data_IF_267514581771
#
_entry.id   IF_267514581771
#
_cell.length_a   1.000
_cell.length_b   1.000
_cell.length_c   1.000
_cell.angle_alpha   90.00
_cell.angle_beta   90.00
_cell.angle_gamma   90.00
#
_symmetry.space_group_name_H-M   'P 1'
#
loop_
_entity.id
_entity.type
_entity.pdbx_description
1 polymer ?
#
# COMPACT_ATOMS: atom_id res chain seq x y z
N UNK A 1 -51.28 18.42 -53.34
CA UNK A 1 -50.05 18.45 -52.95
C UNK A 1 -49.17 17.22 -52.10
N UNK A 2 -48.23 17.10 -52.02
CA UNK A 2 -47.69 15.73 -51.52
C UNK A 2 -47.80 15.77 -50.11
N UNK A 3 -48.06 14.73 -49.04
CA UNK A 3 -47.62 14.93 -47.69
C UNK A 3 -46.22 14.45 -47.24
N UNK A 4 -45.90 15.55 -46.06
CA UNK A 4 -44.55 14.99 -45.40
C UNK A 4 -44.36 13.70 -44.23
N UNK A 5 -43.80 12.71 -44.82
CA UNK A 5 -43.81 11.83 -44.22
C UNK A 5 -42.47 11.84 -42.86
N UNK A 6 -43.33 11.66 -41.41
CA UNK A 6 -41.86 11.94 -40.24
C UNK A 6 -41.46 11.06 -40.03
N UNK A 7 -40.19 11.25 -40.62
CA UNK A 7 -39.12 10.24 -39.81
C UNK A 7 -38.67 9.72 -38.57
N UNK A 8 -38.28 8.18 -38.34
CA UNK A 8 -38.11 8.10 -37.09
C UNK A 8 -37.51 9.03 -36.39
N UNK A 9 -37.62 8.75 -35.37
CA UNK A 9 -36.97 9.56 -33.81
C UNK A 9 -35.77 8.85 -33.15
N UNK A 10 -34.65 8.89 -33.38
CA UNK A 10 -33.47 8.71 -32.84
C UNK A 10 -33.52 7.97 -30.96
N UNK A 11 -33.20 6.59 -31.31
CA UNK A 11 -33.83 5.54 -29.96
C UNK A 11 -32.68 6.41 -28.97
N UNK A 12 -32.87 6.31 -27.81
CA UNK A 12 -31.68 6.81 -26.58
C UNK A 12 -30.98 5.62 -26.82
N UNK A 13 -29.19 6.12 -26.47
CA UNK A 13 -27.97 5.52 -26.97
C UNK A 13 -28.49 4.36 -25.52
N UNK A 14 -28.46 3.45 -25.11
CA UNK A 14 -27.71 2.51 -24.04
C UNK A 14 -27.01 2.95 -23.43
N UNK A 15 -27.46 3.90 -22.02
CA UNK A 15 -26.73 4.34 -20.73
C UNK A 15 -25.35 3.23 -21.00
N UNK A 16 -24.54 3.69 -20.92
CA UNK A 16 -23.02 2.73 -20.69
C UNK A 16 -23.47 1.90 -19.01
N UNK A 17 -23.31 0.55 -19.69
CA UNK A 17 -22.97 -0.29 -18.59
C UNK A 17 -21.66 -0.17 -17.62
N UNK A 18 -21.99 0.44 -16.51
CA UNK A 18 -20.94 0.70 -15.68
C UNK A 18 -20.48 -1.01 -15.21
N UNK A 19 -18.89 -0.82 -15.64
CA UNK A 19 -18.09 -1.98 -15.64
C UNK A 19 -18.13 -3.03 -14.00
N UNK A 20 -18.20 -3.76 -14.07
CA UNK A 20 -18.35 -4.17 -12.15
C UNK A 20 -16.93 -4.19 -11.79
N UNK A 21 -17.21 -3.61 -10.33
CA UNK A 21 -16.25 -3.10 -9.56
C UNK A 21 -14.92 -4.52 -9.29
N UNK A 22 -14.08 -4.06 -9.79
CA UNK A 22 -12.70 -5.39 -9.57
C UNK A 22 -12.28 -5.30 -8.49
N UNK A 23 -12.48 -4.15 -7.30
CA UNK A 23 -11.32 -3.82 -6.25
C UNK A 23 -12.61 -3.43 -4.82
N UNK A 24 -12.21 -3.98 -3.83
CA UNK A 24 -13.13 -4.23 -2.62
C UNK A 24 -11.81 -3.82 -1.28
N UNK A 25 -12.36 -2.58 -0.60
CA UNK A 25 -11.41 -2.32 0.37
C UNK A 25 -12.47 -2.16 1.72
N UNK A 26 -11.62 -2.60 2.49
CA UNK A 26 -12.41 -2.84 3.79
C UNK A 26 -11.67 -2.05 4.94
N UNK A 27 -11.64 -1.40 5.77
CA UNK A 27 -10.79 -0.98 7.04
C UNK A 27 -11.74 -0.76 8.10
N UNK A 28 -11.02 -1.22 9.29
CA UNK A 28 -11.41 -0.89 10.57
C UNK A 28 -11.14 -0.02 11.26
N UNK A 29 -11.46 1.41 11.36
CA UNK A 29 -10.91 2.28 11.86
C UNK A 29 -11.39 3.02 12.82
N UNK A 30 -13.12 3.14 13.03
CA UNK A 30 -13.77 3.84 14.45
C UNK A 30 -14.03 2.93 15.25
N UNK A 31 -14.26 3.52 16.44
CA UNK A 31 -14.70 2.46 17.67
C UNK A 31 -15.57 1.55 17.46
N UNK A 32 -16.59 2.06 16.59
CA UNK A 32 -17.70 1.00 16.16
C UNK A 32 -17.26 0.05 15.37
N UNK A 33 -16.46 0.37 14.83
CA UNK A 33 -15.82 -1.32 13.34
C UNK A 33 -14.82 -1.78 14.68
N UNK A 34 -14.08 -1.33 15.39
CA UNK A 34 -12.87 -1.84 16.13
C UNK A 34 -13.97 -2.92 17.46
N UNK A 35 -14.99 -2.41 17.88
CA UNK A 35 -16.15 -2.98 19.18
C UNK A 35 -17.02 -3.99 18.16
N UNK A 36 -16.62 -4.29 16.90
CA UNK A 36 -17.67 -5.62 15.94
C UNK A 36 -16.78 -6.69 16.28
N UNK A 37 -15.16 -6.37 16.25
CA UNK A 37 -14.41 -7.96 16.66
C UNK A 37 -13.92 -8.52 17.51
N UNK A 38 -13.76 -9.44 17.93
CA UNK A 38 -13.65 -10.39 18.78
C UNK A 38 -12.17 -10.46 19.51
N UNK A 39 -12.27 -9.72 20.84
CA UNK A 39 -11.31 -9.01 21.80
C UNK A 39 -10.97 -10.47 22.62
N UNK A 40 -9.92 -10.52 22.61
CA UNK A 40 -8.78 -11.06 23.89
C UNK A 40 -7.70 -10.57 24.41
N UNK A 41 -7.91 -10.21 25.24
CA UNK A 41 -7.21 -9.28 26.32
C UNK A 41 -6.82 -7.84 25.60
N UNK A 42 -7.49 -7.53 24.76
CA UNK A 42 -7.74 -5.92 24.09
C UNK A 42 -8.91 -4.81 24.22
N UNK A 43 -8.38 -3.89 24.19
CA UNK A 43 -9.56 -3.05 24.31
C UNK A 43 -9.43 -1.46 23.41
N UNK A 44 -10.93 -1.40 23.37
CA UNK A 44 -10.87 -0.20 22.27
C UNK A 44 -10.26 0.73 23.05
N UNK A 45 -9.82 2.07 22.57
CA UNK A 45 -9.41 2.79 23.29
C UNK A 45 -10.37 4.32 21.90
N UNK A 46 -10.74 5.55 22.78
CA UNK A 46 -12.02 6.28 22.31
C UNK A 46 -10.93 7.71 22.02
N UNK A 47 -11.16 8.62 21.27
CA UNK A 47 -10.75 9.85 20.99
C UNK A 47 -10.84 10.27 19.37
N UNK A 48 -10.09 10.79 19.35
CA UNK A 48 -9.30 11.49 17.51
C UNK A 48 -9.62 10.49 16.78
N UNK A 49 -8.33 9.75 17.00
CA UNK A 49 -8.13 8.61 16.50
C UNK A 49 -8.43 7.14 17.16
N UNK A 50 -9.29 6.19 17.06
CA UNK A 50 -9.78 5.21 17.76
C UNK A 50 -9.16 4.04 17.41
N UNK A 51 -8.65 2.72 18.11
CA UNK A 51 -7.81 2.16 18.01
C UNK A 51 -8.11 1.11 19.27
N UNK A 52 -7.47 -0.39 18.90
CA UNK A 52 -7.08 -1.35 19.78
C UNK A 52 -5.62 -1.32 20.65
N UNK A 53 -5.61 -1.74 21.55
CA UNK A 53 -4.38 -1.91 22.84
C UNK A 53 -4.99 -3.29 23.56
N UNK A 54 -3.75 -3.67 24.45
CA UNK A 54 -3.21 -4.21 25.18
C UNK A 54 -4.25 -3.78 26.40
N UNK A 55 -4.86 -4.36 26.91
CA UNK A 55 -6.08 -3.96 28.08
C UNK A 55 -5.17 -5.02 29.25
N UNK A 56 -5.31 -6.48 29.08
CA UNK A 56 -4.44 -7.42 29.42
C UNK A 56 -3.95 -8.26 28.77
N UNK A 57 -2.93 -9.16 29.10
CA UNK A 57 -2.30 -9.99 28.26
C UNK A 57 -3.37 -11.68 28.48
N UNK A 58 -3.99 -11.79 27.14
CA UNK A 58 -4.48 -13.49 26.91
C UNK A 58 -3.14 -14.15 27.27
N UNK A 59 -2.32 -14.09 27.07
CA UNK A 59 -1.22 -15.04 27.38
C UNK A 59 -0.08 -14.48 27.34
N UNK A 60 1.08 -15.40 27.21
CA UNK A 60 2.32 -15.09 27.19
C UNK A 60 3.16 -16.19 26.56
N UNK A 61 4.03 -15.82 24.85
CA UNK A 61 4.28 -16.68 24.32
C UNK A 61 5.93 -16.24 24.02
N UNK A 62 6.59 -17.52 23.84
CA UNK A 62 7.91 -17.29 23.32
C UNK A 62 8.00 -16.76 21.64
N UNK A 63 8.75 -15.55 21.19
CA UNK A 63 9.18 -15.63 19.74
C UNK A 63 10.76 -15.52 19.25
N UNK A 64 11.23 -16.17 18.66
CA UNK A 64 12.61 -16.29 18.32
C UNK A 64 12.64 -15.14 17.03
N UNK A 65 13.41 -14.52 16.92
CA UNK A 65 13.62 -13.71 15.84
C UNK A 65 15.02 -14.32 14.99
N UNK A 66 13.63 -14.80 13.58
CA UNK A 66 14.81 -15.58 12.88
C UNK A 66 15.89 -14.64 12.09
N UNK A 67 15.94 -13.20 12.72
CA UNK A 67 17.19 -12.39 11.72
C UNK A 67 18.28 -12.18 12.78
N UNK A 68 17.96 -12.56 14.24
CA UNK A 68 18.60 -12.77 14.72
C UNK A 68 19.57 -13.34 15.96
N UNK A 69 18.11 -14.18 15.75
CA UNK A 69 18.48 -15.30 16.06
C UNK A 69 18.11 -15.34 17.99
N UNK A 70 18.05 -14.38 18.41
CA UNK A 70 17.26 -13.71 19.56
C UNK A 70 16.13 -14.22 20.27
N UNK A 71 15.85 -15.17 21.16
CA UNK A 71 14.53 -15.57 21.94
C UNK A 71 13.73 -14.75 22.89
N UNK A 72 13.09 -14.44 22.93
CA UNK A 72 12.29 -13.64 23.97
C UNK A 72 10.65 -13.87 24.13
N UNK A 73 10.28 -13.75 25.48
CA UNK A 73 8.78 -14.27 26.08
C UNK A 73 8.07 -12.72 25.47
N UNK A 74 6.86 -12.67 25.38
CA UNK A 74 5.99 -11.66 25.12
C UNK A 74 4.59 -12.03 25.39
N UNK A 75 4.22 -11.27 26.15
CA UNK A 75 2.98 -10.92 26.47
C UNK A 75 1.96 -10.49 25.04
N UNK A 76 0.94 -11.31 25.18
CA UNK A 76 -0.33 -11.17 23.83
C UNK A 76 -1.35 -11.18 24.27
N UNK A 77 -1.91 -10.03 23.16
CA UNK A 77 -3.59 -10.21 22.88
C UNK A 77 -4.08 -9.72 21.85
N UNK A 78 -5.46 -10.71 21.18
CA UNK A 78 -5.50 -10.81 19.85
C UNK A 78 -6.96 -9.41 19.35
N UNK A 79 -7.24 -9.37 18.32
CA UNK A 79 -8.53 -8.49 17.79
C UNK A 79 -8.77 -9.31 16.72
N UNK A 80 -9.66 -9.97 16.80
CA UNK A 80 -10.17 -10.43 15.35
C UNK A 80 -11.06 -9.92 14.68
N UNK A 81 -11.24 -9.52 13.69
CA UNK A 81 -12.50 -9.08 13.12
C UNK A 81 -13.69 -9.98 12.32
N UNK A 82 -14.94 -9.52 12.46
CA UNK A 82 -16.09 -10.06 11.77
C UNK A 82 -15.61 -10.75 10.75
N UNK A 83 -15.95 -12.17 10.02
CA UNK A 83 -15.94 -12.33 8.57
C UNK A 83 -16.35 -10.76 7.38
N UNK A 84 -15.24 -10.45 6.80
CA UNK A 84 -15.98 -9.67 5.96
C UNK A 84 -16.29 -9.80 4.55
N UNK A 85 -17.45 -10.49 3.66
CA UNK A 85 -17.73 -10.98 2.84
C UNK A 85 -17.36 -9.52 1.92
N UNK A 86 -16.05 -9.65 0.57
CA UNK A 86 -15.37 -8.75 -0.33
C UNK A 86 -16.65 -8.85 -1.15
N UNK A 87 -16.69 -7.64 -2.04
CA UNK A 87 -17.53 -6.94 -3.26
C UNK A 87 -17.03 -7.87 -4.17
N UNK A 88 -16.37 -8.13 -4.19
CA UNK A 88 -14.81 -8.59 -5.36
C UNK A 88 -14.96 -10.11 -4.70
N UNK A 89 -15.44 -10.95 -5.75
CA UNK A 89 -14.79 -12.45 -5.47
C UNK A 89 -13.26 -12.45 -6.03
N UNK A 90 -12.52 -12.00 -5.12
CA UNK A 90 -10.91 -11.45 -5.34
C UNK A 90 -10.10 -13.22 -5.48
N UNK A 91 -9.00 -12.70 -6.49
CA UNK A 91 -7.76 -13.59 -6.92
C UNK A 91 -6.44 -13.01 -5.87
N UNK A 92 -6.63 -11.61 -5.48
CA UNK A 92 -5.48 -10.98 -4.83
C UNK A 92 -6.22 -10.00 -3.81
N UNK A 93 -5.22 -10.62 -2.01
CA UNK A 93 -5.60 -10.03 -1.36
C UNK A 93 -4.20 -9.16 -0.25
N UNK A 94 -4.06 -7.77 0.16
CA UNK A 94 -3.35 -6.90 0.85
C UNK A 94 -3.79 -6.58 1.56
N UNK A 95 -3.24 -6.94 2.91
CA UNK A 95 -3.49 -6.73 4.46
C UNK A 95 -2.40 -5.60 4.75
N UNK A 96 -2.75 -4.12 5.49
CA UNK A 96 -1.88 -3.22 5.54
C UNK A 96 -2.72 -2.71 6.83
N UNK A 97 -1.77 -1.90 8.07
CA UNK A 97 -2.35 -1.84 9.31
C UNK A 97 -1.86 -0.04 9.75
N UNK A 98 -2.06 0.21 10.54
CA UNK A 98 -1.71 2.01 10.85
C UNK A 98 -1.30 1.71 12.38
N UNK A 99 -0.70 1.79 13.21
CA UNK A 99 0.19 1.46 14.18
C UNK A 99 1.24 2.14 14.54
N UNK A 100 1.23 2.37 16.40
CA UNK A 100 2.11 2.83 17.08
C UNK A 100 2.92 1.26 18.01
N UNK A 101 3.81 1.49 18.01
CA UNK A 101 4.94 0.33 18.53
C UNK A 101 5.28 0.86 19.39
N UNK A 102 5.33 2.30 20.47
CA UNK A 102 6.27 2.07 21.54
C UNK A 102 7.47 1.03 22.12
N UNK A 103 8.60 1.50 22.13
CA UNK A 103 9.80 0.10 22.60
C UNK A 103 9.13 -0.78 23.60
N UNK A 104 9.36 -2.23 23.36
CA UNK A 104 8.86 -3.22 23.92
C UNK A 104 7.62 -3.95 23.45
N UNK A 105 7.34 -2.88 22.24
CA UNK A 105 6.08 -3.78 21.71
C UNK A 105 6.09 -4.10 19.86
N UNK A 106 5.49 -4.94 19.57
CA UNK A 106 5.37 -5.18 18.31
C UNK A 106 4.09 -5.38 18.03
N UNK A 107 3.59 -5.96 16.49
CA UNK A 107 2.67 -6.66 16.46
C UNK A 107 2.68 -7.41 15.33
N UNK A 108 1.70 -8.38 15.09
CA UNK A 108 1.66 -9.24 14.34
C UNK A 108 -0.11 -9.39 13.29
N UNK A 109 0.30 -8.98 11.86
CA UNK A 109 -1.11 -9.37 11.02
C UNK A 109 -0.88 -10.42 10.50
N UNK A 110 -2.61 -10.69 10.70
CA UNK A 110 -3.15 -12.56 9.98
C UNK A 110 -4.37 -12.33 8.94
N UNK A 111 -4.03 -13.29 8.15
CA UNK A 111 -5.52 -13.21 7.30
C UNK A 111 -6.29 -14.82 7.29
N UNK A 112 -6.90 -14.95 7.36
CA UNK A 112 -7.95 -16.01 7.18
C UNK A 112 -8.96 -15.98 5.58
N UNK A 113 -8.45 -16.72 4.65
CA UNK A 113 -9.33 -16.53 3.54
C UNK A 113 -10.50 -17.71 3.75
N UNK A 114 -11.48 -17.27 2.76
CA UNK A 114 -12.69 -17.91 2.12
C UNK A 114 -12.61 -18.97 0.68
N UNK A 115 -12.31 -19.58 0.74
CA UNK A 115 -13.18 -19.26 -0.61
C UNK A 115 -14.70 -19.76 -1.50
N UNK A 116 -14.57 -19.78 -2.65
CA UNK A 116 -16.34 -19.70 -3.29
C UNK A 116 -16.97 -20.95 -2.49
N UNK A 117 -16.26 -22.03 -2.49
CA UNK A 117 -16.70 -23.47 -1.76
C UNK A 117 -17.06 -23.45 -0.47
N UNK A 118 -16.42 -22.56 0.63
CA UNK A 118 -16.77 -22.52 1.56
C UNK A 118 -15.40 -23.38 2.03
N UNK A 119 -14.51 -23.75 1.52
CA UNK A 119 -13.08 -23.78 2.35
C UNK A 119 -12.54 -23.15 2.47
N UNK A 120 -11.88 -23.28 3.35
CA UNK A 120 -10.67 -21.96 4.29
C UNK A 120 -9.01 -22.27 3.97
N UNK A 121 -8.81 -21.05 3.76
CA UNK A 121 -6.68 -20.77 3.80
C UNK A 121 -6.54 -21.20 5.45
N UNK A 122 -5.47 -21.41 5.21
CA UNK A 122 -4.43 -21.62 7.01
C UNK A 122 -4.91 -19.85 6.91
N UNK A 123 -4.33 -19.74 8.52
CA UNK A 123 -4.21 -18.10 8.68
C UNK A 123 -2.44 -17.82 8.32
N UNK A 124 -2.81 -17.30 7.26
CA UNK A 124 -1.62 -16.71 6.73
C UNK A 124 -1.01 -15.07 7.53
N UNK A 125 0.27 -15.60 7.87
CA UNK A 125 0.76 -14.40 8.50
C UNK A 125 1.44 -13.13 7.74
N UNK A 126 0.76 -12.04 7.56
CA UNK A 126 0.93 -11.12 6.02
C UNK A 126 2.39 -10.01 6.65
N UNK A 127 2.82 -9.98 8.67
CA UNK A 127 3.85 -9.33 8.40
C UNK A 127 4.08 -9.05 10.26
N UNK A 128 5.55 -9.35 10.21
CA UNK A 128 5.37 -8.68 11.77
C UNK A 128 6.15 -7.39 11.88
N UNK A 129 5.34 -6.39 12.80
CA UNK A 129 6.07 -5.05 12.51
C UNK A 129 6.25 -4.67 13.78
N UNK A 130 7.08 -3.57 13.68
CA UNK A 130 7.58 -2.78 14.95
C UNK A 130 7.78 -1.33 14.33
N UNK A 131 7.77 -0.30 15.06
CA UNK A 131 8.11 0.85 14.64
C UNK A 131 9.52 1.26 14.82
N UNK A 132 9.93 0.54 15.81
CA UNK A 132 11.40 0.72 15.80
C UNK A 132 12.10 -0.55 15.09
N UNK A 133 13.45 -0.62 15.31
CA UNK A 133 14.19 -1.89 15.21
C UNK A 133 14.89 -2.97 16.13
N UNK A 134 14.88 -2.37 17.36
CA UNK A 134 15.12 -3.11 18.53
C UNK A 134 14.66 -4.05 18.71
N UNK A 135 13.32 -4.46 19.21
CA UNK A 135 12.18 -5.45 19.68
C UNK A 135 12.25 -6.29 18.80
N UNK A 136 12.39 -6.15 17.44
CA UNK A 136 11.92 -7.42 16.80
C UNK A 136 12.70 -6.94 15.49
N UNK A 137 13.12 -7.71 14.43
CA UNK A 137 13.61 -7.37 12.79
C UNK A 137 12.46 -7.43 12.28
N UNK A 138 11.53 -6.29 11.83
CA UNK A 138 10.56 -6.01 10.81
C UNK A 138 10.68 -7.48 9.97
N UNK A 139 9.81 -8.24 9.67
CA UNK A 139 9.66 -8.79 8.51
C UNK A 139 8.21 -9.93 8.33
N UNK A 140 8.27 -9.62 6.78
CA UNK A 140 7.43 -10.97 6.41
C UNK A 140 7.58 -12.05 6.71
N UNK A 141 6.85 -13.25 6.10
CA UNK A 141 7.23 -14.41 6.34
C UNK A 141 6.67 -15.44 4.93
N UNK A 142 7.91 -16.32 4.23
CA UNK A 142 7.99 -17.46 3.31
C UNK A 142 7.39 -18.44 3.63
N UNK A 143 7.19 -19.05 2.63
CA UNK A 143 6.90 -20.47 2.21
C UNK A 143 5.34 -20.49 2.45
N UNK A 144 4.72 -19.58 3.11
CA UNK A 144 3.15 -20.16 3.18
C UNK A 144 2.10 -19.95 1.87
N UNK A 145 1.24 -20.98 1.94
CA UNK A 145 0.36 -21.47 1.12
C UNK A 145 -0.40 -22.46 1.77
N UNK A 146 -1.51 -23.10 0.34
CA UNK A 146 -2.38 -23.71 -0.07
C UNK A 146 -2.55 -24.86 -0.68
N UNK A 147 -2.99 -25.29 -1.79
CA UNK A 147 -3.34 -26.05 -2.82
C UNK A 147 -3.66 -25.24 -3.63
N UNK A 148 -3.75 -23.83 -3.25
CA UNK A 148 -4.96 -22.91 -4.19
C UNK A 148 -4.68 -21.43 -4.17
N UNK A 149 -3.80 -20.81 -3.02
CA UNK A 149 -3.28 -19.89 -3.01
C UNK A 149 -1.82 -20.08 -2.13
N UNK A 150 -1.07 -18.91 -2.14
CA UNK A 150 0.33 -18.96 -2.12
C UNK A 150 0.47 -17.16 -1.04
N UNK A 151 1.16 -17.23 -0.43
CA UNK A 151 1.46 -15.72 0.32
C UNK A 151 2.98 -15.16 -0.71
N UNK A 152 2.79 -13.94 -1.41
CA UNK A 152 3.54 -13.57 -1.61
C UNK A 152 4.42 -12.42 -0.97
N UNK A 153 5.86 -11.84 -0.48
CA UNK A 153 5.94 -11.13 0.47
C UNK A 153 4.87 -10.20 0.86
N UNK A 154 4.04 -9.60 0.48
CA UNK A 154 2.79 -8.81 1.05
C UNK A 154 1.39 -9.19 0.51
N UNK A 155 1.20 -10.13 -0.61
CA UNK A 155 0.24 -10.20 -0.89
C UNK A 155 -0.11 -11.91 -1.14
N UNK A 156 -1.89 -12.37 -0.75
CA UNK A 156 -2.14 -13.89 -0.83
C UNK A 156 -2.41 -13.22 -2.17
N UNK A 157 -2.13 -14.55 -2.68
CA UNK A 157 -2.59 -14.98 -4.52
C UNK A 157 -3.12 -16.43 -4.63
N UNK A 158 -4.15 -16.01 -5.29
CA UNK A 158 -4.68 -17.36 -6.01
C UNK A 158 -3.64 -17.80 -6.28
N UNK A 159 -3.60 -18.90 -6.84
CA UNK A 159 -2.18 -19.47 -7.81
C UNK A 159 -2.38 -19.54 -9.61
N UNK A 160 -3.87 -20.37 -9.55
CA UNK A 160 -4.38 -20.65 -10.85
C UNK A 160 -6.06 -20.00 -10.69
N UNK A 161 -5.96 -18.46 -10.80
CA UNK A 161 -7.51 -17.41 -11.64
C UNK A 161 -7.94 -18.18 -12.54
N UNK A 162 -7.57 -19.16 -13.12
CA UNK A 162 -8.30 -19.30 -14.94
C UNK A 162 -9.25 -20.46 -14.29
N UNK A 163 -8.16 -21.49 -12.99
CA UNK A 163 -9.28 -22.19 -12.26
C UNK A 163 -10.84 -21.93 -12.28
N UNK A 164 -10.90 -20.58 -11.93
CA UNK A 164 -12.12 -19.94 -11.64
C UNK A 164 -12.51 -20.25 -9.34
N UNK A 165 -11.21 -20.57 -9.09
CA UNK A 165 -10.57 -20.30 -7.87
C UNK A 165 -10.63 -18.70 -7.11
N UNK A 166 -11.78 -18.19 -6.42
CA UNK A 166 -11.68 -17.20 -6.12
C UNK A 166 -11.92 -16.77 -4.41
N UNK A 167 -11.27 -16.27 -3.70
CA UNK A 167 -11.12 -16.11 -2.22
C UNK A 167 -12.37 -14.34 -2.04
N UNK A 168 -13.80 -15.10 -1.41
CA UNK A 168 -15.13 -14.45 -1.67
C UNK A 168 -15.12 -14.20 -0.02
N UNK A 169 -14.65 -14.28 0.97
CA UNK A 169 -14.48 -13.59 2.30
C UNK A 169 -12.94 -13.44 3.01
N UNK A 170 -13.02 -12.87 3.87
CA UNK A 170 -11.90 -12.83 4.67
C UNK A 170 -12.34 -12.60 6.47
N UNK A 171 -11.10 -12.54 7.64
CA UNK A 171 -11.13 -12.47 8.53
C UNK A 171 -9.67 -11.70 8.92
N UNK A 172 -9.03 -10.77 9.53
CA UNK A 172 -8.18 -10.31 9.68
C UNK A 172 -8.21 -10.65 11.47
N UNK A 173 -6.93 -10.69 11.55
CA UNK A 173 -6.39 -11.06 12.91
C UNK A 173 -5.41 -10.42 13.09
N UNK A 174 -5.65 -9.34 14.54
CA UNK A 174 -4.28 -8.70 14.64
C UNK A 174 -3.59 -9.01 16.40
N UNK A 175 -2.59 -9.48 16.12
CA UNK A 175 -1.94 -10.02 17.78
C UNK A 175 -0.82 -8.94 18.13
N UNK A 176 -0.88 -8.88 18.78
CA UNK A 176 -0.42 -7.27 19.86
C UNK A 176 0.58 -7.96 20.97
N UNK A 177 1.94 -7.29 20.55
CA UNK A 177 2.56 -8.34 22.07
C UNK A 177 3.41 -6.51 22.66
N UNK A 178 3.53 -6.72 24.50
CA UNK A 178 4.69 -5.94 24.76
C UNK A 178 5.45 -7.29 25.61
N UNK A 179 6.51 -6.75 25.88
CA UNK A 179 7.42 -7.59 26.82
C UNK A 179 6.46 -7.34 28.21
N UNK A 180 6.78 -8.89 28.95
CA UNK A 180 6.12 -9.37 30.14
C UNK A 180 6.27 -7.78 31.47
N UNK A 181 5.13 -7.84 31.82
CA UNK A 181 4.85 -6.64 33.21
C UNK A 181 4.98 -5.65 32.68
N UNK A 182 5.19 -5.37 31.25
CA UNK A 182 5.36 -3.67 31.10
C UNK A 182 4.41 -3.15 30.90
N UNK A 183 4.11 -1.66 31.22
CA UNK A 183 2.99 -0.87 31.07
C UNK A 183 2.74 -0.29 29.47
N UNK A 184 3.38 -0.56 28.77
CA UNK A 184 3.75 0.15 27.62
C UNK A 184 2.68 -1.63 26.36
N UNK A 185 2.01 -0.57 25.56
CA UNK A 185 1.06 -0.99 24.53
C UNK A 185 1.45 -0.96 23.27
N UNK A 186 1.13 -1.49 21.96
CA UNK A 186 0.80 -1.06 20.89
C UNK A 186 -0.07 -0.53 20.45
N UNK A 187 -1.12 -0.05 19.51
CA UNK A 187 -1.64 0.89 19.42
C UNK A 187 -2.05 0.45 17.74
N UNK A 188 -3.27 -0.28 17.27
CA UNK A 188 -3.72 -0.18 15.84
C UNK A 188 -5.06 0.73 15.94
N UNK A 189 -4.91 1.79 15.12
CA UNK A 189 -6.24 2.72 14.71
C UNK A 189 -6.52 2.47 13.83
N UNK A 190 -5.72 1.65 12.42
CA UNK A 190 -6.46 1.60 11.31
C UNK A 190 -5.87 -0.31 10.88
N UNK A 191 -6.77 -1.36 10.81
CA UNK A 191 -6.32 -2.14 9.75
C UNK A 191 -7.19 -2.80 8.82
N UNK A 192 -6.93 -3.23 7.59
CA UNK A 192 -7.78 -3.70 6.73
C UNK A 192 -7.29 -4.29 5.38
N UNK A 193 -7.80 -4.67 4.69
CA UNK A 193 -7.29 -5.39 3.33
C UNK A 193 -8.10 -4.94 2.12
N UNK A 194 -7.11 -4.75 1.03
CA UNK A 194 -7.65 -4.67 -0.34
C UNK A 194 -8.11 -5.96 -1.00
N UNK A 195 -9.10 -6.23 -1.68
CA UNK A 195 -9.09 -7.32 -2.72
C UNK A 195 -9.73 -7.36 -3.70
N UNK A 196 -8.54 -8.07 -4.61
CA UNK A 196 -9.34 -7.65 -6.51
C UNK A 196 -8.92 -8.58 -6.67
N UNK A 197 -10.05 -8.95 -7.95
CA UNK A 197 -9.79 -9.40 -9.11
C UNK A 197 -9.84 -8.36 -10.77
N UNK A 198 -8.64 -8.08 -11.00
CA UNK A 198 -8.29 -7.26 -11.88
C UNK A 198 -7.94 -8.19 -13.28
N UNK A 199 -9.18 -8.04 -14.70
CA UNK A 199 -8.88 -8.75 -15.63
C UNK A 199 -7.23 -8.86 -16.12
N UNK A 200 -6.88 -9.53 -16.91
CA UNK A 200 -5.84 -10.07 -17.37
C UNK A 200 -5.61 -8.61 -18.70
N UNK A 201 -5.01 -8.02 -18.71
CA UNK A 201 -4.55 -7.27 -19.80
C UNK A 201 -3.31 -6.71 -19.96
N UNK A 202 -2.78 -6.44 -21.25
CA UNK A 202 -1.52 -5.29 -21.56
C UNK A 202 -1.47 -3.77 -21.60
N UNK A 203 -2.77 -3.47 -21.66
CA UNK A 203 -2.80 -2.07 -21.90
C UNK A 203 -4.09 -1.50 -21.25
N UNK A 204 -3.89 -0.46 -20.71
CA UNK A 204 -4.99 -0.18 -19.81
C UNK A 204 -6.15 1.09 -20.71
N UNK A 205 -7.11 0.85 -20.26
CA UNK A 205 -8.06 1.47 -20.58
C UNK A 205 -8.04 3.31 -21.16
N UNK A 206 -8.29 3.86 -22.53
CA UNK A 206 -8.13 5.02 -22.46
C UNK A 206 -8.85 5.86 -21.46
N UNK A 207 -7.90 6.80 -21.20
CA UNK A 207 -8.74 8.03 -20.49
C UNK A 207 -8.94 9.19 -20.79
N UNK A 208 -9.46 10.13 -20.45
CA UNK A 208 -9.61 11.72 -20.72
C UNK A 208 -8.84 12.50 -20.22
N UNK A 209 -8.06 13.60 -20.61
CA UNK A 209 -7.37 14.34 -20.01
C UNK A 209 -7.85 14.39 -18.73
N UNK A 210 -7.53 15.03 -17.88
CA UNK A 210 -8.12 16.03 -16.59
C UNK A 210 -7.67 17.42 -16.62
N UNK A 211 -7.83 18.15 -15.50
CA UNK A 211 -7.51 19.27 -15.10
C UNK A 211 -6.06 19.28 -14.60
N UNK A 212 -5.58 20.27 -15.39
CA UNK A 212 -4.56 20.51 -14.72
C UNK A 212 -4.29 21.10 -13.43
N UNK A 213 -2.95 20.47 -12.61
CA UNK A 213 -2.46 20.45 -11.52
C UNK A 213 -1.21 19.96 -11.27
N UNK A 214 -0.67 20.71 -10.58
CA UNK A 214 0.95 20.25 -9.75
C UNK A 214 1.14 20.65 -8.15
N UNK A 215 0.94 19.25 -7.68
CA UNK A 215 1.22 19.20 -6.19
C UNK A 215 2.21 19.56 -5.53
N UNK A 216 2.52 20.39 -4.91
CA UNK A 216 4.02 21.50 -4.09
C UNK A 216 4.49 19.82 -3.24
N UNK A 217 4.82 18.56 -4.05
CA UNK A 217 5.74 17.55 -3.22
C UNK A 217 7.11 17.95 -3.19
N UNK A 218 8.02 17.97 -1.81
CA UNK A 218 9.09 17.53 -2.10
C UNK A 218 9.93 16.40 -2.98
N UNK A 219 10.94 16.77 -3.09
CA UNK A 219 11.91 16.12 -4.33
C UNK A 219 13.07 15.29 -3.43
N UNK A 220 13.05 14.02 -3.93
CA UNK A 220 14.02 13.14 -3.38
C UNK A 220 14.45 12.36 -4.41
N UNK A 221 15.60 12.15 -4.61
CA UNK A 221 16.62 10.88 -5.62
C UNK A 221 16.58 9.72 -4.42
N UNK A 222 16.54 8.66 -4.82
CA UNK A 222 17.03 7.52 -3.84
C UNK A 222 18.84 7.65 -4.51
N UNK A 223 18.92 7.72 -5.92
CA UNK A 223 20.15 7.24 -6.56
C UNK A 223 21.47 8.29 -6.10
N UNK A 224 20.80 9.52 -5.30
CA UNK A 224 22.48 10.17 -4.04
C UNK A 224 22.45 9.51 -2.72
N UNK A 225 21.62 8.24 -2.77
CA UNK A 225 22.28 7.16 -2.05
C UNK A 225 22.81 5.82 -2.32
N UNK A 226 23.41 5.90 -3.50
CA UNK A 226 23.88 4.90 -4.36
C UNK A 226 25.27 4.40 -3.48
N UNK A 227 24.70 2.83 -2.76
CA UNK A 227 26.15 2.57 -1.92
C UNK A 227 26.24 3.26 -0.88
N UNK A 228 25.34 4.01 0.00
CA UNK A 228 25.28 4.68 0.99
C UNK A 228 24.01 3.14 1.95
N UNK A 229 25.01 2.38 3.00
CA UNK A 229 23.83 1.51 4.18
C UNK A 229 23.48 0.38 2.83
N UNK A 230 24.67 -0.38 2.68
CA UNK A 230 23.85 -1.45 1.94
C UNK A 230 23.37 -2.67 2.30
N UNK A 231 23.78 -2.46 3.73
CA UNK A 231 22.90 -3.86 4.60
C UNK A 231 21.28 -3.69 4.40
N UNK A 232 21.10 -1.83 3.85
CA UNK A 232 19.51 -1.66 2.95
C UNK A 232 19.17 -2.04 1.92
N UNK A 233 19.24 -3.37 1.16
CA UNK A 233 19.29 -3.35 0.13
C UNK A 233 20.25 -2.56 -1.02
N UNK A 234 21.59 -2.55 -0.90
CA UNK A 234 22.45 -1.98 -1.22
C UNK A 234 22.55 -0.69 -1.53
N UNK A 235 21.46 0.03 -0.98
CA UNK A 235 21.41 1.61 -0.65
C UNK A 235 20.19 1.85 -1.81
N UNK A 236 21.08 3.27 -1.93
CA UNK A 236 19.95 4.54 -2.94
C UNK A 236 19.15 3.23 -4.14
N UNK A 237 20.19 2.13 -4.69
CA UNK A 237 19.37 1.21 -6.01
C UNK A 237 18.66 0.77 -5.82
N UNK A 238 17.74 0.47 -4.62
CA UNK A 238 16.28 -0.10 -4.64
C UNK A 238 15.23 0.79 -3.87
N UNK A 239 15.13 1.98 -2.88
CA UNK A 239 15.13 3.17 -2.11
C UNK A 239 13.81 3.50 -2.80
N UNK A 240 13.49 3.42 -4.00
CA UNK A 240 12.13 3.73 -4.74
C UNK A 240 10.80 4.31 -3.49
N UNK A 241 10.66 3.11 -3.03
CA UNK A 241 9.50 3.02 -1.81
C UNK A 241 9.49 4.05 -0.78
N UNK A 242 10.57 3.59 0.31
CA UNK A 242 11.12 4.24 0.92
C UNK A 242 11.24 6.36 0.49
N UNK A 243 11.73 6.08 -0.31
CA UNK A 243 11.71 7.69 -0.84
C UNK A 243 10.73 8.34 -1.43
N UNK A 244 9.83 7.70 -2.02
CA UNK A 244 8.59 7.89 -2.48
C UNK A 244 7.55 8.41 -0.85
N UNK A 245 7.37 7.36 -0.01
CA UNK A 245 7.02 7.56 0.86
C UNK A 245 7.54 8.79 1.84
N UNK A 246 8.72 9.07 1.77
CA UNK A 246 9.47 10.27 2.70
C UNK A 246 8.31 11.65 1.93
N UNK A 247 8.50 11.56 0.48
CA UNK A 247 8.39 12.68 -0.41
C UNK A 247 6.62 13.19 -0.01
N UNK A 248 5.57 12.46 0.26
CA UNK A 248 4.24 12.35 0.48
C UNK A 248 4.57 12.66 2.14
N UNK A 249 5.15 11.80 2.93
CA UNK A 249 4.89 12.18 4.32
C UNK A 249 5.01 13.99 4.69
N UNK A 250 6.36 14.29 3.95
CA UNK A 250 6.61 15.69 3.85
C UNK A 250 5.98 17.02 3.51
N UNK A 251 4.72 16.33 2.17
CA UNK A 251 4.22 17.16 1.53
C UNK A 251 3.12 17.23 3.10
N UNK A 252 2.68 16.41 3.73
CA UNK A 252 1.26 16.69 4.62
C UNK A 252 1.99 17.32 5.76
N UNK A 253 3.28 17.65 5.94
CA UNK A 253 4.45 18.83 6.65
C UNK A 253 4.75 17.66 8.36
N UNK A 254 5.11 16.38 7.92
CA UNK A 254 5.63 15.53 8.94
C UNK A 254 7.10 15.25 8.55
N UNK A 255 8.16 15.12 9.66
CA UNK A 255 9.28 14.99 9.20
C UNK A 255 9.96 14.11 10.79
N UNK A 256 10.95 13.64 10.59
CA UNK A 256 11.59 13.10 11.52
C UNK A 256 12.14 13.85 12.63
N UNK A 257 12.16 13.59 13.59
CA UNK A 257 13.12 14.75 14.40
C UNK A 257 15.07 14.45 14.32
N UNK A 258 15.29 15.83 14.35
CA UNK A 258 16.92 15.54 14.49
C UNK A 258 17.62 14.45 16.00
N UNK A 259 16.61 14.12 16.82
CA UNK A 259 16.85 12.64 16.94
C UNK A 259 16.80 11.43 16.08
N UNK A 260 15.74 11.09 15.63
CA UNK A 260 15.64 10.08 14.86
C UNK A 260 16.39 9.90 13.92
N UNK A 261 17.38 11.43 13.50
CA UNK A 261 18.10 11.28 12.52
C UNK A 261 19.77 11.23 12.81
N UNK A 262 19.69 10.73 14.27
CA UNK A 262 20.87 11.23 14.59
C UNK A 262 22.28 9.98 14.87
N UNK A 263 21.62 8.96 13.93
CA UNK A 263 22.09 7.52 13.36
C UNK A 263 22.96 7.65 12.24
N UNK A 264 22.40 8.69 11.59
CA UNK A 264 22.29 9.09 10.24
C UNK A 264 24.24 9.69 9.68
N UNK A 265 24.77 9.30 8.80
CA UNK A 265 25.93 9.77 8.26
C UNK A 265 25.94 11.29 8.37
N UNK A 266 26.54 12.32 8.93
CA UNK A 266 25.96 13.58 8.75
C UNK A 266 26.28 14.28 7.25
N UNK A 267 27.71 13.31 6.49
CA UNK A 267 28.21 14.05 5.10
C UNK A 267 27.10 12.96 3.87
N UNK A 268 26.09 12.78 4.11
CA UNK A 268 24.77 12.16 3.23
C UNK A 268 23.92 13.38 3.38
N UNK A 269 23.77 13.22 2.60
CA UNK A 269 22.17 14.47 2.16
C UNK A 269 20.81 13.97 2.23
N UNK A 270 20.05 14.38 2.45
CA UNK A 270 18.65 13.50 2.35
C UNK A 270 18.35 12.76 3.50
N UNK A 271 19.03 13.04 4.76
CA UNK A 271 19.25 12.16 6.02
C UNK A 271 17.67 11.46 6.20
N UNK A 272 16.44 12.05 6.26
CA UNK A 272 15.63 11.39 6.32
C UNK A 272 15.23 10.41 5.05
N UNK A 273 15.58 10.26 4.05
CA UNK A 273 15.73 8.65 2.92
C UNK A 273 16.06 7.61 3.64
N UNK A 274 17.52 7.77 3.83
CA UNK A 274 18.36 6.67 5.26
C UNK A 274 17.27 6.23 6.29
N UNK A 275 16.42 7.24 6.75
CA UNK A 275 15.67 7.23 8.13
C UNK A 275 15.09 6.09 7.61
N UNK A 276 13.93 5.99 6.59
CA UNK A 276 12.58 5.72 5.89
C UNK A 276 13.12 4.16 5.06
N UNK A 277 14.55 4.12 4.61
CA UNK A 277 14.66 2.75 4.17
C UNK A 277 15.21 2.16 5.78
N UNK A 278 15.58 2.54 6.52
CA UNK A 278 16.45 1.15 7.10
C UNK A 278 14.77 0.89 8.36
N UNK A 279 14.03 2.33 8.45
CA UNK A 279 12.33 2.19 9.27
C UNK A 279 11.12 1.29 8.22
N UNK A 280 11.59 0.95 6.93
CA UNK A 280 10.52 0.06 5.94
C UNK A 280 11.13 -1.33 5.70
N UNK A 281 12.61 -1.69 5.97
CA UNK A 281 13.61 -3.01 5.35
C UNK A 281 12.80 -3.91 5.91
N UNK A 282 12.58 -4.69 5.48
CA UNK A 282 12.00 -6.12 5.47
C UNK A 282 12.80 -7.23 5.44
N UNK A 283 13.45 -7.48 6.21
CA UNK A 283 14.63 -8.49 6.70
C UNK A 283 14.33 -9.99 6.27
N UNK A 284 13.46 -10.50 5.81
CA UNK A 284 13.10 -11.75 5.06
C UNK A 284 12.71 -11.38 3.34
N UNK A 285 11.99 -10.39 3.18
CA UNK A 285 12.32 -10.02 1.79
C UNK A 285 13.46 -9.63 1.32
N UNK A 286 14.75 -9.02 2.19
CA UNK A 286 15.89 -8.07 2.13
C UNK A 286 15.82 -7.02 1.39
N UNK A 287 14.82 -6.16 1.52
CA UNK A 287 14.20 -5.09 0.78
C UNK A 287 13.70 -4.09 1.18
N UNK A 288 13.44 -3.08 0.99
CA UNK A 288 12.33 -1.91 1.39
C UNK A 288 11.15 -1.58 0.79
N UNK A 289 10.78 -2.74 -0.22
CA UNK A 289 9.99 -2.34 -1.12
C UNK A 289 8.28 -3.08 -0.86
N UNK A 290 8.24 -4.01 0.72
CA UNK A 290 6.82 -4.20 1.35
C UNK A 290 5.77 -3.07 1.46
N UNK A 291 4.95 -3.72 0.89
CA UNK A 291 3.90 -2.12 0.49
C UNK A 291 3.51 -1.32 1.84
N UNK A 292 2.68 -2.92 2.96
CA UNK A 292 2.26 -2.71 3.80
C UNK A 292 3.06 -1.74 5.10
N UNK A 293 4.45 -2.37 5.00
CA UNK A 293 5.51 -1.54 5.44
C UNK A 293 5.59 -0.63 5.47
N UNK A 294 5.92 0.09 4.14
CA UNK A 294 6.22 1.66 3.98
C UNK A 294 4.74 2.30 4.47
N UNK A 295 3.18 1.67 4.40
CA UNK A 295 2.29 2.42 4.65
C UNK A 295 2.11 2.18 6.40
N UNK A 296 2.78 1.49 6.73
CA UNK A 296 2.94 1.61 8.46
C UNK A 296 4.03 2.42 8.80
N UNK A 297 5.25 2.36 8.21
CA UNK A 297 5.99 3.21 8.63
C UNK A 297 5.40 4.76 8.74
N UNK A 298 4.85 5.21 7.30
CA UNK A 298 4.23 6.62 7.29
C UNK A 298 3.08 7.13 8.18
N UNK A 299 2.34 5.63 8.68
CA UNK A 299 1.62 6.39 9.67
C UNK A 299 2.29 6.20 11.33
N UNK A 300 3.54 6.13 11.56
CA UNK A 300 4.25 6.30 12.74
C UNK A 300 4.11 7.40 12.77
N UNK A 301 3.76 8.92 11.70
CA UNK A 301 3.40 10.11 11.93
C UNK A 301 2.33 10.93 12.35
N UNK A 302 2.46 11.47 13.69
CA UNK A 302 1.30 11.95 13.60
C UNK A 302 0.18 12.84 12.79
N UNK A 303 -0.64 12.17 13.21
CA UNK A 303 -2.13 12.02 12.17
C UNK A 303 -1.73 12.01 11.29
N UNK A 304 -0.75 11.19 10.64
CA UNK A 304 -1.11 10.55 9.05
C UNK A 304 -1.87 8.89 9.42
N UNK A 305 -2.42 8.89 8.09
CA UNK A 305 -3.30 7.82 7.82
C UNK A 305 -2.60 7.29 6.24
N UNK A 306 -2.43 5.96 6.50
CA UNK A 306 -2.26 4.99 5.21
C UNK A 306 -3.06 3.82 4.59
N UNK A 307 -2.95 3.67 3.18
CA UNK A 307 -3.37 2.24 2.90
C UNK A 307 -2.49 2.14 1.97
N UNK A 308 -2.54 0.79 1.64
CA UNK A 308 -2.21 -0.20 0.37
C UNK A 308 -3.65 -0.44 -0.08
N UNK A 309 -3.30 -0.10 -1.71
CA UNK A 309 -5.33 -0.53 -2.44
C UNK A 309 -4.51 -0.20 -3.66
N UNK A 310 -5.84 -0.46 -4.65
CA UNK A 310 -5.73 -0.59 -5.93
C UNK A 310 -6.42 0.37 -6.50
N UNK A 311 -6.06 1.22 -7.85
CA UNK A 311 -7.43 2.24 -8.36
C UNK A 311 -7.08 1.84 -9.90
N UNK A 312 -8.56 1.55 -10.54
CA UNK A 312 -9.16 0.85 -11.62
C UNK A 312 -8.67 1.94 -12.83
N UNK A 313 -8.24 3.28 -12.72
CA UNK A 313 -8.33 3.98 -14.13
C UNK A 313 -7.47 5.16 -13.32
N UNK A 314 -7.19 5.95 -14.36
CA UNK A 314 -6.52 7.22 -14.49
C UNK A 314 -7.50 8.63 -13.91
N UNK A 315 -8.96 8.31 -13.94
CA UNK A 315 -9.76 8.87 -14.06
C UNK A 315 -9.88 9.32 -12.13
N UNK A 316 -9.59 8.04 -11.40
CA UNK A 316 -9.30 7.40 -9.88
C UNK A 316 -8.04 8.42 -9.18
N UNK A 317 -7.19 8.28 -10.13
CA UNK A 317 -5.90 9.14 -9.61
C UNK A 317 -6.31 10.27 -9.90
N UNK A 318 -6.81 11.22 -10.95
CA UNK A 318 -7.20 12.48 -11.38
C UNK A 318 -7.89 12.96 -10.25
N UNK A 319 -9.04 12.41 -9.49
CA UNK A 319 -10.13 12.78 -8.54
C UNK A 319 -8.97 12.82 -7.62
N UNK A 320 -8.39 12.22 -6.99
CA UNK A 320 -7.14 12.29 -5.64
C UNK A 320 -6.58 13.27 -5.43
N UNK A 321 -5.70 13.72 -7.18
CA UNK A 321 -4.57 14.35 -7.22
C UNK A 321 -5.32 16.19 -7.28
N UNK A 322 -6.47 16.00 -7.75
CA UNK A 322 -7.19 17.11 -8.30
C UNK A 322 -8.19 17.20 -6.74
N UNK A 323 -7.80 16.57 -5.37
CA UNK A 323 -8.65 16.66 -4.05
C UNK A 323 -7.20 17.00 -3.32
N UNK A 324 -5.85 17.60 -4.01
CA UNK A 324 -4.64 17.52 -2.99
C UNK A 324 -4.04 16.45 -2.28
N UNK A 325 -4.42 15.25 -3.20
CA UNK A 325 -3.66 13.72 -2.39
C UNK A 325 -2.87 13.29 -3.48
N UNK A 326 -1.34 13.82 -3.41
CA UNK A 326 -0.53 12.80 -4.22
C UNK A 326 -0.95 10.99 -3.94
N UNK A 327 0.13 10.37 -5.14
CA UNK A 327 -0.46 8.94 -4.85
C UNK A 327 1.34 8.43 -5.44
N UNK A 328 1.54 7.29 -4.48
CA UNK A 328 2.53 6.21 -4.87
C UNK A 328 2.16 5.11 -5.39
N UNK A 329 2.80 5.35 -6.84
CA UNK A 329 1.70 4.40 -7.90
C UNK A 329 3.09 3.11 -8.09
N UNK A 330 2.76 2.05 -8.15
CA UNK A 330 4.14 0.84 -8.48
C UNK A 330 3.80 0.94 -10.28
N UNK A 331 5.00 0.50 -10.39
CA UNK A 331 5.29 0.40 -12.25
C UNK A 331 6.28 -0.80 -12.37
N UNK A 332 5.99 -1.04 -13.36
CA UNK A 332 6.93 -2.11 -14.06
C UNK A 332 7.13 -2.41 -15.31
N UNK A 333 8.00 -2.02 -16.44
CA UNK A 333 8.28 -1.93 -17.59
C UNK A 333 9.70 -1.71 -18.15
N UNK A 334 9.88 -2.22 -19.44
CA UNK A 334 11.00 -2.26 -20.09
C UNK A 334 11.25 -0.83 -20.21
N UNK A 335 12.60 0.07 -20.71
CA UNK A 335 13.14 0.94 -20.84
C UNK A 335 11.94 1.81 -22.37
N UNK A 336 12.06 0.77 -23.45
CA UNK A 336 11.36 1.71 -24.35
C UNK A 336 9.81 2.11 -23.89
N UNK A 337 9.42 1.47 -23.17
CA UNK A 337 7.86 1.07 -22.56
C UNK A 337 7.36 2.91 -21.67
N UNK A 338 8.72 3.41 -21.53
CA UNK A 338 7.93 4.98 -21.05
C UNK A 338 9.10 6.08 -21.25
N UNK A 339 8.75 6.46 -22.43
CA UNK A 339 10.04 7.73 -22.78
C UNK A 339 10.08 8.63 -21.88
N UNK A 340 11.44 9.05 -21.87
CA UNK A 340 12.15 10.38 -20.90
C UNK A 340 12.44 9.41 -19.59
N UNK A 341 12.02 8.11 -18.95
CA UNK A 341 12.28 7.61 -17.98
C UNK A 341 13.63 7.24 -18.01
N UNK A 342 14.56 6.95 -18.90
CA UNK A 342 15.81 6.24 -19.36
C UNK A 342 16.27 5.31 -18.51
N UNK A 343 15.57 4.28 -17.72
CA UNK A 343 15.69 3.34 -17.59
C UNK A 343 14.54 1.99 -17.80
N UNK A 344 14.83 0.44 -17.40
CA UNK A 344 13.52 0.08 -17.52
C UNK A 344 13.68 -0.71 -15.93
N UNK A 345 12.58 -1.61 -15.25
CA UNK A 345 12.47 -2.13 -13.81
C UNK A 345 11.52 -2.91 -13.67
N UNK A 346 11.91 -4.49 -12.96
CA UNK A 346 10.53 -5.17 -12.91
C UNK A 346 9.65 -5.07 -11.34
N UNK A 347 10.09 -3.70 -10.89
CA UNK A 347 9.22 -3.23 -9.89
C UNK A 347 9.78 -1.80 -9.08
N UNK A 348 9.27 -0.54 -9.41
CA UNK A 348 9.53 0.68 -8.93
C UNK A 348 8.48 1.49 -8.53
N UNK A 349 8.87 2.42 -7.55
CA UNK A 349 7.74 3.29 -7.25
C UNK A 349 7.82 4.53 -7.16
N UNK A 350 6.87 5.38 -8.39
CA UNK A 350 6.50 6.60 -8.64
C UNK A 350 5.56 7.47 -7.92
N UNK A 351 5.53 8.74 -7.30
CA UNK A 351 4.88 9.60 -6.95
C UNK A 351 4.28 10.30 -8.08
N UNK A 352 3.14 10.30 -8.00
CA UNK A 352 2.30 11.19 -8.94
C UNK A 352 1.70 12.34 -8.37
N UNK A 353 2.18 13.32 -8.84
CA UNK A 353 1.66 14.71 -8.14
C UNK A 353 1.20 15.62 -9.01
N UNK A 354 0.87 15.65 -10.13
CA UNK A 354 0.25 16.74 -11.08
C UNK A 354 0.01 15.73 -12.33
N UNK A 355 -0.80 16.41 -13.27
CA UNK A 355 -1.29 16.49 -14.51
C UNK A 355 -0.98 17.88 -15.43
N UNK A 356 -0.38 17.55 -16.74
CA UNK A 356 -0.23 18.96 -17.74
C UNK A 356 -1.68 19.30 -18.15
N UNK A 357 -1.41 20.38 -18.93
CA UNK A 357 -2.71 21.05 -19.66
C UNK A 357 -3.07 20.05 -20.91
N UNK A 358 -2.00 19.18 -21.44
CA UNK A 358 -2.51 18.31 -22.15
C UNK A 358 -3.09 16.76 -21.44
N UNK A 359 -2.74 16.43 -19.61
CA UNK A 359 -3.14 15.83 -19.37
C UNK A 359 -1.84 14.82 -19.12
N UNK A 360 -0.63 14.83 -19.54
CA UNK A 360 0.40 13.78 -19.07
C UNK A 360 0.40 13.57 -17.95
N UNK A 361 1.14 13.03 -17.34
CA UNK A 361 1.81 12.12 -15.76
C UNK A 361 2.94 13.94 -15.71
N UNK A 362 2.77 14.13 -14.29
CA UNK A 362 3.83 14.93 -13.22
C UNK A 362 4.21 13.78 -12.22
N UNK A 363 4.92 13.12 -12.37
CA UNK A 363 5.37 12.07 -11.73
C UNK A 363 6.88 12.91 -11.03
N UNK A 364 7.20 12.43 -9.57
CA UNK A 364 8.30 12.87 -8.77
C UNK A 364 8.81 11.26 -9.11
N UNK A 365 9.70 11.12 -9.69
CA UNK A 365 10.57 9.81 -9.94
C UNK A 365 11.64 9.84 -9.18
N UNK A 366 11.69 8.82 -7.92
CA UNK A 366 13.24 8.61 -7.55
C UNK A 366 14.41 8.93 -8.19
N UNK A 367 13.98 6.99 -8.89
CA UNK A 367 15.18 7.19 -9.71
C UNK A 367 15.30 7.98 -10.75
N UNK A 368 16.03 9.03 -10.36
CA UNK A 368 16.85 10.50 -11.09
C UNK A 368 18.22 10.18 -10.72
N UNK A 369 18.94 11.02 -11.09
CA UNK A 369 20.37 11.61 -10.64
C UNK A 369 20.43 12.15 -9.23
N UNK A 370 19.73 13.48 -9.49
CA UNK A 370 19.55 14.25 -8.13
C UNK A 370 17.84 14.84 -7.91
N UNK A 371 17.80 15.33 -6.80
CA UNK A 371 16.57 15.86 -6.75
C UNK A 371 15.91 16.50 -7.69
N UNK A 372 16.79 17.78 -8.11
CA UNK A 372 16.31 18.66 -9.18
C UNK A 372 15.80 17.80 -10.44
N UNK A 373 16.25 16.54 -10.46
CA UNK A 373 15.85 15.69 -12.37
C UNK A 373 14.68 14.32 -11.61
N UNK A 374 14.10 14.51 -10.58
CA UNK A 374 13.33 13.77 -10.02
C UNK A 374 11.83 14.11 -10.76
N UNK A 375 11.89 15.34 -10.68
CA UNK A 375 10.44 15.53 -11.47
C UNK A 375 10.67 15.50 -12.93
N UNK A 376 9.83 14.52 -13.48
CA UNK A 376 9.47 13.72 -14.49
C UNK A 376 8.31 13.94 -15.10
N UNK A 377 7.87 14.64 -16.10
CA UNK A 377 6.15 14.71 -17.41
C UNK A 377 6.61 13.35 -18.28
N UNK A 378 4.99 12.36 -18.07
CA UNK A 378 5.30 11.08 -18.78
C UNK A 378 4.08 11.39 -19.80
N UNK A 379 4.46 11.15 -20.88
CA UNK A 379 3.03 10.59 -21.72
C UNK A 379 1.92 9.87 -20.99
N UNK A 380 1.26 10.43 -21.34
CA UNK A 380 0.14 9.54 -20.27
C UNK A 380 -0.60 8.41 -20.55
N UNK A 381 -0.55 8.01 -22.15
CA UNK A 381 -0.96 6.36 -22.71
C UNK A 381 0.56 5.89 -21.88
N UNK A 382 1.50 5.80 -22.15
CA UNK A 382 2.65 5.14 -21.62
C UNK A 382 2.62 4.81 -20.49
N UNK A 383 1.94 5.91 -19.81
CA UNK A 383 2.45 5.78 -18.35
C UNK A 383 1.31 4.97 -17.62
N UNK A 384 0.11 5.25 -18.25
CA UNK A 384 -1.20 4.37 -17.94
C UNK A 384 -1.15 2.87 -18.13
N UNK A 385 -0.33 2.88 -19.14
CA UNK A 385 -0.32 1.27 -19.62
C UNK A 385 0.34 0.59 -18.51
N UNK A 386 1.67 1.03 -18.15
CA UNK A 386 2.85 0.30 -17.49
C UNK A 386 2.21 -0.09 -15.93
N UNK A 387 0.95 1.23 -15.29
CA UNK A 387 0.98 1.10 -14.21
C UNK A 387 -0.61 0.32 -13.96
N UNK A 388 -1.59 0.63 -15.27
CA UNK A 388 -2.70 -0.41 -14.77
C UNK A 388 -2.91 -1.87 -15.61
N UNK A 389 -2.04 -1.79 -16.19
CA UNK A 389 -1.64 -3.44 -16.69
C UNK A 389 -1.44 -4.42 -15.77
N UNK A 390 -1.87 -5.66 -15.56
CA UNK A 390 -2.04 -6.81 -15.17
C UNK A 390 -1.00 -7.67 -15.65
N UNK A 391 -0.35 -7.83 -17.07
CA UNK A 391 0.33 -8.44 -17.66
C UNK A 391 1.49 -7.63 -18.36
N UNK A 392 2.83 -7.95 -18.90
CA UNK A 392 3.74 -7.44 -19.49
C UNK A 392 4.67 -7.87 -19.97
N UNK A 393 5.33 -8.00 -21.25
CA UNK A 393 5.75 -9.06 -21.98
C UNK A 393 7.75 -8.49 -21.35
N UNK A 394 8.36 -9.50 -20.83
CA UNK A 394 10.00 -9.37 -20.20
C UNK A 394 10.61 -8.99 -21.48
N UNK A 395 11.70 -8.72 -21.01
CA UNK A 395 12.90 -8.44 -22.16
C UNK A 395 13.26 -9.95 -22.95
N UNK A 396 12.57 -10.73 -22.38
CA UNK A 396 12.78 -12.38 -23.10
C UNK A 396 11.48 -12.49 -24.12
N UNK A 397 10.87 -11.96 -23.51
CA UNK A 397 9.14 -12.39 -24.67
C UNK A 397 8.23 -12.95 -23.38
N UNK A 398 8.72 -13.40 -22.78
CA UNK A 398 8.12 -13.94 -21.51
C UNK A 398 6.88 -13.49 -20.60
N UNK A 399 5.68 -13.79 -20.53
CA UNK A 399 4.45 -12.74 -19.66
C UNK A 399 5.02 -12.73 -18.39
N UNK A 400 4.92 -11.69 -18.01
CA UNK A 400 5.25 -11.63 -16.83
C UNK A 400 4.64 -10.57 -15.82
N UNK A 401 3.93 -10.44 -14.76
CA UNK A 401 3.03 -9.71 -13.76
C UNK A 401 2.97 -8.11 -13.74
N UNK A 402 2.07 -7.49 -14.09
CA UNK A 402 2.06 -6.19 -14.24
C UNK A 402 1.45 -5.72 -12.67
N UNK A 403 1.83 -4.59 -12.20
CA UNK A 403 1.00 -3.95 -11.05
C UNK A 403 -0.58 -3.71 -10.64
N UNK A 404 -1.15 -3.62 -12.13
CA UNK A 404 -2.45 -3.31 -12.44
C UNK A 404 -3.15 -2.33 -11.70
N UNK A 405 -2.32 -0.86 -10.97
CA UNK A 405 -3.18 0.18 -10.27
C UNK A 405 -2.95 -0.11 -8.61
N UNK A 406 -1.63 -0.65 -8.07
CA UNK A 406 -1.38 -0.62 -7.11
C UNK A 406 -1.20 0.49 -6.59
N UNK A 407 -1.14 1.06 -5.53
CA UNK A 407 -0.79 2.45 -4.95
C UNK A 407 -1.13 2.49 -3.48
N UNK A 408 -0.01 3.39 -3.10
CA UNK A 408 -0.22 3.58 -1.69
C UNK A 408 -0.70 5.04 -1.44
N UNK A 409 -2.42 5.62 -0.74
CA UNK A 409 -2.14 6.76 -0.20
C UNK A 409 -2.17 7.32 0.97
N UNK A 410 -1.30 8.30 1.18
CA UNK A 410 -1.08 9.11 2.62
C UNK A 410 -2.04 10.07 2.82
N UNK A 411 -2.96 10.40 4.21
CA UNK A 411 -3.43 11.27 3.96
C UNK A 411 -3.57 11.78 5.19
N UNK A 412 -4.05 12.75 5.89
CA UNK A 412 -4.33 13.43 7.24
C UNK A 412 -5.18 13.00 7.74
N UNK A 413 -5.45 12.70 8.60
CA UNK A 413 -6.74 12.20 9.97
C UNK A 413 -7.70 13.37 9.80
N UNK A 414 -7.22 14.40 9.61
CA UNK A 414 -8.75 15.85 9.21
C UNK A 414 -8.58 15.92 8.57
N UNK A 415 -8.25 15.20 7.26
CA UNK A 415 -8.81 14.96 5.54
C UNK A 415 -10.11 16.21 5.48
N UNK A 416 -9.84 16.96 4.67
CA UNK A 416 -10.99 17.80 4.33
C UNK A 416 -12.30 17.20 3.97
N UNK A 417 -13.22 17.78 3.79
CA UNK A 417 -14.39 17.39 2.74
C UNK A 417 -14.18 16.62 1.34
N UNK A 418 -13.39 17.24 0.65
CA UNK A 418 -13.02 17.27 -0.89
C UNK A 418 -12.37 16.12 -0.76
N UNK A 419 -11.26 16.23 -0.27
CA UNK A 419 -9.88 14.87 0.43
C UNK A 419 -11.38 13.51 0.65
N UNK A 420 -12.27 13.83 1.50
CA UNK A 420 -13.22 12.81 2.07
C UNK A 420 -14.02 12.16 1.09
N UNK A 421 -13.94 12.57 0.42
CA UNK A 421 -14.89 12.83 -1.11
C UNK A 421 -14.26 11.75 -2.08
N UNK A 422 -13.32 12.20 -2.35
CA UNK A 422 -12.26 11.91 -3.40
C UNK A 422 -11.48 10.11 -3.05
N UNK A 423 -10.63 10.29 -1.53
CA UNK A 423 -10.97 9.13 -1.29
C UNK A 423 -12.14 7.97 -0.94
N UNK A 424 -13.57 8.57 -0.97
CA UNK A 424 -14.42 7.48 -0.59
C UNK A 424 -14.86 7.09 -2.15
N UNK A 425 -14.67 7.81 -2.95
CA UNK A 425 -15.08 7.68 -4.37
C UNK A 425 -14.06 6.22 -4.72
N UNK A 426 -13.37 5.92 -4.31
CA UNK A 426 -12.20 5.18 -4.31
C UNK A 426 -12.36 3.89 -3.49
N UNK A 427 -13.29 3.99 -2.43
CA UNK A 427 -13.68 3.01 -1.44
C UNK A 427 -12.65 3.20 0.03
N UNK A 428 -11.92 4.39 -0.06
CA UNK A 428 -11.70 4.67 0.95
C UNK A 428 -11.98 5.61 2.17
N UNK A 429 -12.38 5.00 3.51
CA UNK A 429 -13.32 5.69 4.18
C UNK A 429 -12.50 6.49 5.66
#
# INVERSE_FOLDING_TARGET
GPAAAGGPLPRPSAAGRQEPATIDNRFWSTASDWLQGRASGVRVVAGSRPGVRIAAPAGVTEYTDPHTGTTAAWEYATWTSPLHRSKVPATELIASWNARTPAGTWLQTEVEGVYADGGRTPWYVLGRWASGDQDIRRTSVDGQGDDRSSVWTDTVSVDDAASGTRIVAYRLRLTLYRTPGSGATPTVWRAGAMTSDVPDRFTAPAARPGRARELAVPRYSQNTHVGQYPEYDNGGEAWCSPTSSQMIIEYWGRHPTAEDLAWVNPDYEDPQVCHAARFTYDHQYEGCGNWPFNAAYAATYDDLRAVVTRLGSLTDLHRLVTAGIPVITSQSFLAEELTGAGYGTSGHLMTVVGFTEDGDIIANDPASPSNEAVRRVYDRSQWSDIWLRTKRYGADGRVLSGTGGVCYLYFPADASAAQRAALASVGIR
#
